data_IF_743592086252
#
_entry.id   IF_743592086252
#
_cell.length_a   1.000
_cell.length_b   1.000
_cell.length_c   1.000
_cell.angle_alpha   90.00
_cell.angle_beta   90.00
_cell.angle_gamma   90.00
#
_symmetry.space_group_name_H-M   'P 1'
#
loop_
_entity.id
_entity.type
_entity.pdbx_description
1 polymer ?
#
# COMPACT_ATOMS: atom_id res chain seq x y z
N UNK A 1 -2.74 -17.67 3.41
CA UNK A 1 -3.06 -16.19 3.05
C UNK A 1 -1.74 -15.45 3.35
N UNK A 2 -0.85 -15.53 4.53
CA UNK A 2 0.18 -14.59 4.24
C UNK A 2 1.06 -14.69 3.27
N UNK A 3 1.32 -15.54 2.90
CA UNK A 3 2.35 -15.94 1.86
C UNK A 3 1.86 -15.89 0.33
N UNK A 4 0.24 -15.18 0.30
CA UNK A 4 -0.33 -14.57 -0.80
C UNK A 4 -0.42 -12.80 -0.40
N UNK A 5 -0.29 -12.55 0.33
CA UNK A 5 -0.55 -11.51 0.76
C UNK A 5 1.58 -10.63 0.54
N UNK A 6 2.05 -11.43 1.01
CA UNK A 6 3.80 -11.60 0.51
C UNK A 6 4.20 -11.38 -0.97
N UNK A 7 3.52 -12.66 -1.86
CA UNK A 7 3.38 -12.61 -2.82
C UNK A 7 2.98 -11.43 -4.00
N UNK A 8 1.75 -11.11 -3.36
CA UNK A 8 1.02 -9.99 -3.72
C UNK A 8 1.69 -8.45 -3.60
N UNK A 9 2.10 -8.29 -2.60
CA UNK A 9 3.41 -6.82 -2.51
C UNK A 9 4.47 -7.25 -3.07
N UNK A 10 5.39 -8.10 -3.35
CA UNK A 10 6.45 -8.50 -4.47
C UNK A 10 5.91 -7.94 -5.72
N UNK A 11 4.58 -8.52 -6.15
CA UNK A 11 4.13 -8.04 -7.33
C UNK A 11 3.95 -6.94 -7.74
N UNK A 12 3.42 -6.32 -6.40
CA UNK A 12 3.32 -4.30 -6.80
C UNK A 12 4.12 -3.91 -6.67
N UNK A 13 5.24 -4.31 -5.33
CA UNK A 13 6.77 -2.91 -5.75
C UNK A 13 6.96 -3.70 -6.83
N UNK A 14 7.71 -4.31 -7.66
CA UNK A 14 8.36 -5.04 -9.13
C UNK A 14 7.41 -3.86 -10.12
N UNK A 15 6.12 -3.97 -9.72
CA UNK A 15 5.59 -3.08 -11.02
C UNK A 15 5.26 -1.09 -10.92
N UNK A 16 5.19 -1.25 -9.70
CA UNK A 16 4.56 0.21 -8.95
C UNK A 16 5.60 1.41 -9.56
N UNK A 17 5.18 1.87 -10.51
CA UNK A 17 5.66 3.16 -10.96
C UNK A 17 4.54 4.38 -10.31
N UNK A 18 5.00 5.53 -9.57
CA UNK A 18 4.86 6.48 -9.48
C UNK A 18 4.46 7.44 -10.42
N UNK A 19 3.51 8.14 -10.75
CA UNK A 19 2.79 8.65 -12.44
C UNK A 19 3.63 10.18 -11.69
N UNK A 20 4.37 10.28 -10.54
CA UNK A 20 4.42 12.09 -10.34
C UNK A 20 4.15 13.42 -10.70
N UNK A 21 2.44 13.06 -10.59
CA UNK A 21 1.59 14.35 -10.61
C UNK A 21 0.71 14.41 -9.72
N UNK A 22 0.58 15.78 -8.91
CA UNK A 22 -0.53 15.47 -7.52
C UNK A 22 -1.84 14.89 -8.10
N UNK A 23 -2.44 15.05 -9.19
CA UNK A 23 -4.05 14.60 -9.09
C UNK A 23 -3.95 13.24 -8.84
N UNK A 24 -2.66 12.46 -10.16
CA UNK A 24 -2.44 11.10 -11.02
C UNK A 24 -1.76 10.39 -9.14
N UNK A 25 -1.12 10.99 -8.47
CA UNK A 25 -0.37 10.50 -7.38
C UNK A 25 -1.47 10.09 -6.12
N UNK A 26 -2.29 11.21 -5.86
CA UNK A 26 -3.62 10.34 -5.08
C UNK A 26 -4.19 9.05 -5.60
N UNK A 27 -4.77 9.27 -6.92
CA UNK A 27 -5.31 8.29 -7.50
C UNK A 27 -4.52 7.25 -7.66
N UNK A 28 -3.31 6.95 -8.03
CA UNK A 28 -2.53 5.80 -7.87
C UNK A 28 -2.20 4.84 -6.67
N UNK A 29 -2.05 5.94 -4.99
CA UNK A 29 -1.88 5.39 -4.02
C UNK A 29 -3.60 4.76 -3.46
N UNK A 30 -4.78 5.38 -3.71
CA UNK A 30 -5.79 4.75 -3.30
C UNK A 30 -6.33 3.39 -4.39
N UNK A 31 -5.87 3.47 -5.74
CA UNK A 31 -5.83 2.17 -6.51
C UNK A 31 -4.72 1.16 -5.66
N UNK A 32 -3.92 1.31 -5.34
CA UNK A 32 -2.77 0.45 -5.03
C UNK A 32 -3.21 -0.18 -3.39
N UNK A 33 -3.54 0.84 -3.11
CA UNK A 33 -4.29 0.26 -1.66
C UNK A 33 -5.31 -0.04 -0.97
N UNK A 34 -6.46 0.52 -2.12
CA UNK A 34 -7.91 -0.14 -1.62
C UNK A 34 -7.98 -1.60 -2.42
N UNK A 35 -7.64 -1.25 -3.18
CA UNK A 35 -8.45 -2.28 -4.26
C UNK A 35 -7.72 -3.54 -3.97
N UNK A 36 -6.69 -3.98 -3.57
CA UNK A 36 -5.80 -5.02 -3.58
C UNK A 36 -7.05 -5.46 -1.97
N UNK A 37 -6.68 -4.54 -1.05
CA UNK A 37 -7.63 -4.85 0.19
C UNK A 37 -8.38 -5.21 0.31
N UNK A 38 -9.82 -5.09 -0.45
CA UNK A 38 -11.20 -4.99 -0.92
C UNK A 38 -10.61 -6.50 -1.37
N UNK A 39 -10.23 -6.60 -2.59
CA UNK A 39 -9.59 -8.13 -2.96
C UNK A 39 -9.52 -9.35 -2.00
N UNK A 40 -8.18 -8.77 -0.97
CA UNK A 40 -8.13 -9.31 0.06
C UNK A 40 -9.30 -10.11 0.78
N UNK A 41 -10.22 -8.80 1.38
CA UNK A 41 -11.02 -9.01 2.29
C UNK A 41 -11.93 -10.07 1.38
N UNK A 42 -12.74 -9.38 0.28
CA UNK A 42 -13.63 -10.47 -0.43
C UNK A 42 -13.24 -12.11 -0.49
N UNK A 43 -11.85 -12.07 -0.89
CA UNK A 43 -10.88 -13.58 -0.59
C UNK A 43 -10.84 -14.71 0.48
N UNK A 44 -10.91 -13.78 1.11
CA UNK A 44 -10.97 -14.31 2.41
C UNK A 44 -12.01 -14.99 3.08
N UNK A 45 -13.22 -13.88 2.07
CA UNK A 45 -14.87 -14.40 2.68
C UNK A 45 -14.77 -15.55 2.23
N UNK A 46 -14.56 -16.00 0.94
CA UNK A 46 -14.83 -17.35 0.05
C UNK A 46 -13.61 -18.33 0.35
N UNK A 47 -12.61 -17.97 0.99
CA UNK A 47 -11.89 -19.22 0.65
C UNK A 47 -11.12 -19.57 2.43
N UNK A 48 -11.77 -18.87 2.91
CA UNK A 48 -11.28 -19.43 4.75
C UNK A 48 -12.59 -19.87 4.76
N UNK A 49 -12.15 -21.32 5.39
CA UNK A 49 -13.00 -22.20 6.19
C UNK A 49 -12.96 -22.31 7.24
N UNK A 50 -13.47 -21.94 8.25
CA UNK A 50 -13.64 -21.93 9.37
C UNK A 50 -14.00 -23.15 10.26
N UNK A 51 -13.11 -24.08 9.94
CA UNK A 51 -13.64 -25.60 10.78
C UNK A 51 -14.49 -25.72 11.43
N UNK A 52 -15.57 -26.64 11.81
CA UNK A 52 -16.64 -26.66 12.98
C UNK A 52 -16.71 -27.20 14.10
N UNK A 53 -15.91 -27.05 15.22
CA UNK A 53 -15.89 -27.46 16.60
C UNK A 53 -17.59 -26.52 17.05
N UNK A 54 -18.14 -26.02 16.82
CA UNK A 54 -19.35 -25.28 16.99
C UNK A 54 -20.45 -25.13 16.36
N UNK A 55 -21.73 -25.94 16.58
CA UNK A 55 -22.59 -26.11 15.90
C UNK A 55 -23.49 -24.86 15.44
N UNK A 56 -23.51 -23.63 16.11
CA UNK A 56 -24.12 -22.13 15.71
C UNK A 56 -23.74 -21.64 14.55
N UNK A 57 -24.35 -21.42 13.73
CA UNK A 57 -24.47 -20.84 12.57
C UNK A 57 -24.19 -19.21 12.63
N UNK A 58 -24.04 -18.37 13.58
CA UNK A 58 -24.20 -17.33 14.09
C UNK A 58 -23.43 -16.82 14.90
N UNK A 59 -21.92 -17.79 15.12
CA UNK A 59 -20.48 -17.52 15.71
C UNK A 59 -19.93 -17.83 14.15
N UNK A 60 -20.00 -18.54 13.05
CA UNK A 60 -19.12 -18.56 11.92
C UNK A 60 -19.21 -17.26 11.70
N UNK A 61 -20.03 -16.64 11.02
CA UNK A 61 -20.19 -15.45 10.13
C UNK A 61 -19.39 -14.57 10.86
N UNK A 62 -19.78 -13.59 12.40
CA UNK A 62 -18.69 -12.51 12.93
C UNK A 62 -17.22 -13.07 12.98
N UNK A 63 -16.76 -14.14 12.89
CA UNK A 63 -15.65 -14.98 13.12
C UNK A 63 -15.01 -14.67 11.22
N UNK A 64 -15.86 -15.35 10.11
CA UNK A 64 -15.42 -14.99 8.78
C UNK A 64 -14.65 -13.31 8.49
N UNK A 65 -15.86 -12.92 9.17
CA UNK A 65 -15.53 -11.25 8.72
C UNK A 65 -14.64 -10.92 9.49
N UNK A 66 -13.67 -10.85 11.20
CA UNK A 66 -13.07 -10.68 11.57
C UNK A 66 -11.70 -11.71 10.85
N UNK A 67 -11.70 -12.57 10.44
CA UNK A 67 -10.94 -13.10 9.57
C UNK A 67 -10.52 -12.23 8.00
N UNK A 68 -11.57 -11.93 8.44
CA UNK A 68 -11.17 -10.98 6.76
C UNK A 68 -10.54 -9.69 6.55
N UNK A 69 -11.17 -9.05 8.11
CA UNK A 69 -10.96 -7.91 8.08
C UNK A 69 -9.54 -7.30 8.40
N UNK A 70 -9.12 -8.75 9.26
CA UNK A 70 -7.46 -9.03 9.58
C UNK A 70 -6.33 -8.99 8.05
N UNK A 71 -6.89 -9.76 7.29
CA UNK A 71 -6.27 -10.05 6.27
C UNK A 71 -6.27 -8.57 5.52
N UNK A 72 -6.99 -8.02 5.42
CA UNK A 72 -7.22 -6.07 4.69
C UNK A 72 -6.63 -5.55 5.48
N UNK A 73 -6.44 -5.53 7.04
CA UNK A 73 -5.74 -4.55 7.79
C UNK A 73 -3.98 -5.32 7.53
N UNK A 74 -3.52 -6.07 7.63
CA UNK A 74 -2.25 -6.97 7.24
C UNK A 74 -1.71 -6.19 6.17
N UNK A 75 -3.10 -6.40 4.81
CA UNK A 75 -2.41 -5.33 3.72
C UNK A 75 -2.17 -4.47 3.39
N UNK A 76 -3.02 -3.49 4.25
CA UNK A 76 -2.60 -2.38 4.58
C UNK A 76 -1.63 -1.56 5.29
N UNK A 77 -1.03 -2.56 6.52
CA UNK A 77 0.30 -2.30 7.58
C UNK A 77 1.41 -2.80 6.40
N UNK A 78 1.22 -3.66 5.48
CA UNK A 78 2.30 -3.65 4.44
C UNK A 78 2.49 -2.57 3.59
N UNK A 79 1.74 -1.91 3.07
CA UNK A 79 1.91 -0.97 2.11
C UNK A 79 2.39 0.78 3.13
N UNK A 80 2.09 0.44 4.56
CA UNK A 80 2.32 1.74 5.05
C UNK A 80 3.60 1.58 5.75
N UNK A 81 4.01 -0.08 5.91
CA UNK A 81 5.65 -0.48 5.89
C UNK A 81 6.42 0.05 5.29
N UNK A 82 6.09 -0.21 3.81
CA UNK A 82 6.58 0.19 3.08
C UNK A 82 7.05 1.57 2.53
N UNK A 83 5.78 2.47 2.49
CA UNK A 83 5.42 4.01 3.07
C UNK A 83 6.04 4.82 1.53
N UNK A 84 6.55 4.03 0.44
CA UNK A 84 6.80 5.09 -0.78
C UNK A 84 5.45 5.29 -1.60
N UNK A 85 4.24 4.60 -1.29
CA UNK A 85 3.22 5.01 -1.57
C UNK A 85 2.60 5.77 -1.16
N UNK A 86 2.78 6.38 0.12
CA UNK A 86 2.40 7.30 0.77
C UNK A 86 3.04 8.55 0.57
N UNK A 87 4.96 8.70 0.33
CA UNK A 87 5.23 9.19 -0.31
C UNK A 87 4.73 9.63 -1.60
N UNK A 88 4.47 8.74 -2.80
CA UNK A 88 3.63 9.13 -4.10
C UNK A 88 2.86 10.12 -3.88
N UNK A 89 1.57 10.14 -3.07
CA UNK A 89 0.75 10.30 -2.83
C UNK A 89 0.54 11.65 -2.62
N UNK A 90 1.87 12.58 -1.46
CA UNK A 90 1.60 13.73 -0.93
C UNK A 90 2.87 14.27 -1.54
N UNK A 91 3.92 13.55 -2.71
CA UNK A 91 4.12 14.55 -3.79
C UNK A 91 3.64 15.29 -4.76
N UNK A 92 3.35 16.19 -4.23
CA UNK A 92 2.90 17.42 -5.02
C UNK A 92 3.50 18.25 -6.06
N UNK A 93 4.80 17.92 -6.43
CA UNK A 93 5.25 18.31 -7.33
C UNK A 93 5.81 17.15 -8.68
N UNK A 94 5.58 17.66 -9.99
CA UNK A 94 5.81 16.97 -11.25
C UNK A 94 7.65 16.33 -11.26
N UNK A 95 7.40 15.71 -11.70
CA UNK A 95 8.80 15.29 -11.72
C UNK A 95 8.94 13.49 -12.46
N UNK A 96 9.94 12.95 -12.21
CA UNK A 96 10.42 11.79 -13.30
C UNK A 96 10.69 10.55 -11.75
N UNK A 97 9.88 9.39 -11.79
CA UNK A 97 9.97 8.31 -10.98
C UNK A 97 11.44 7.83 -11.46
N UNK A 98 12.57 7.63 -10.50
CA UNK A 98 13.74 7.26 -10.39
C UNK A 98 13.75 6.46 -9.30
N UNK A 99 15.50 5.73 -9.73
CA UNK A 99 15.91 4.93 -7.85
C UNK A 99 17.34 5.88 -7.49
N UNK A 100 16.92 5.66 -6.25
CA UNK A 100 17.94 6.65 -5.34
C UNK A 100 18.51 5.38 -4.54
N UNK A 101 19.97 5.68 -4.10
CA UNK A 101 20.27 4.57 -3.83
C UNK A 101 20.20 3.97 -2.05
N UNK A 102 19.74 5.48 -1.37
CA UNK A 102 19.21 5.62 0.50
C UNK A 102 17.58 5.15 0.30
N UNK A 103 17.16 5.24 -0.43
CA UNK A 103 15.19 4.78 0.35
C UNK A 103 14.68 4.80 -1.28
N UNK A 104 15.11 4.28 -2.37
CA UNK A 104 14.53 3.47 -2.96
C UNK A 104 14.17 4.17 -4.09
N UNK A 105 12.81 4.20 -4.67
CA UNK A 105 12.29 4.70 -6.10
C UNK A 105 11.29 6.51 -5.50
N UNK A 106 11.84 6.68 -6.26
CA UNK A 106 11.02 8.06 -5.79
C UNK A 106 11.01 9.32 -6.73
N UNK A 107 10.13 10.27 -6.74
CA UNK A 107 9.51 11.50 -7.78
C UNK A 107 10.69 12.03 -7.59
N UNK A 108 11.62 12.32 -8.89
CA UNK A 108 12.53 13.57 -8.86
C UNK A 108 12.12 14.34 -9.73
N UNK A 109 12.16 15.85 -8.77
CA UNK A 109 11.51 16.96 -9.26
C UNK A 109 12.41 17.33 -10.76
N UNK A 110 11.35 18.06 -12.48
CA UNK A 110 12.31 18.46 -13.07
C UNK A 110 11.92 19.70 -12.93
N UNK A 111 11.36 20.89 -12.58
CA UNK A 111 11.54 21.85 -12.66
C UNK A 111 12.50 22.56 -11.91
N UNK A 112 12.88 23.49 -12.63
CA UNK A 112 13.95 24.51 -11.82
C UNK A 112 13.54 25.24 -10.56
N UNK A 113 12.29 25.43 -10.12
CA UNK A 113 12.28 26.30 -9.32
C UNK A 113 11.77 25.52 -7.84
N UNK A 114 12.62 24.23 -8.10
CA UNK A 114 11.87 23.15 -6.79
C UNK A 114 13.77 22.59 -6.52
N UNK A 115 14.03 22.97 -5.29
CA UNK A 115 15.16 22.42 -4.99
C UNK A 115 15.20 20.39 -4.78
N UNK A 116 15.91 19.76 -5.67
CA UNK A 116 15.99 18.34 -5.24
C UNK A 116 16.12 17.86 -3.89
N UNK A 117 17.17 18.26 -3.38
CA UNK A 117 17.48 18.25 -1.98
C UNK A 117 16.34 17.97 -0.82
N UNK A 118 15.50 19.34 -1.41
CA UNK A 118 14.46 19.41 -0.20
C UNK A 118 13.27 18.58 -0.71
N UNK A 119 12.55 18.31 -2.25
CA UNK A 119 11.90 16.71 -1.91
C UNK A 119 12.43 15.63 -1.67
N UNK A 120 13.81 15.18 -1.72
CA UNK A 120 14.67 14.00 -1.65
C UNK A 120 14.05 13.86 0.47
N UNK A 121 14.53 14.79 0.99
CA UNK A 121 13.77 15.20 2.42
C UNK A 121 12.38 15.09 2.68
N UNK A 122 11.70 15.67 2.07
CA UNK A 122 10.51 15.60 2.26
C UNK A 122 9.59 14.01 2.19
N UNK A 123 10.19 13.38 1.07
CA UNK A 123 9.88 12.06 0.53
C UNK A 123 10.82 11.11 1.71
N UNK A 124 12.13 11.46 2.20
CA UNK A 124 11.96 10.45 3.30
C UNK A 124 11.19 10.56 4.55
N UNK A 125 10.98 11.91 4.55
CA UNK A 125 10.23 12.30 5.76
C UNK A 125 8.91 11.68 5.96
N UNK A 126 8.42 11.75 4.68
CA UNK A 126 7.06 10.66 4.24
C UNK A 126 6.99 9.33 4.27
N UNK A 127 7.76 8.43 4.16
CA UNK A 127 8.60 7.32 4.47
C UNK A 127 8.32 6.82 6.17
N UNK A 128 9.44 7.78 6.95
CA UNK A 128 8.78 7.57 8.20
C UNK A 128 7.80 7.61 8.66
N UNK A 129 6.72 8.60 8.32
CA UNK A 129 5.83 9.13 8.83
C UNK A 129 4.63 8.19 8.61
N UNK A 130 4.54 7.39 7.30
CA UNK A 130 4.22 6.53 7.46
C UNK A 130 4.27 5.02 7.93
N UNK A 131 5.19 5.06 8.57
CA UNK A 131 5.43 3.77 9.62
C UNK A 131 4.99 3.67 11.26
N UNK A 132 4.42 5.31 11.71
CA UNK A 132 4.13 5.74 12.72
C UNK A 132 2.97 5.65 12.60
#
# INVERSE_FOLDING_TARGET
>A
FTLALILLENILDDNFICPCRNNLNYICFFLCTFVPAIGCFISTLFFVDVSPEFNNKMEKTPRRFLYAFLTALTWLSIILIDGRYCACAYSDWEGLYTTYDTFGKWCKPTGNNISEVTCQKRTLDLICISQV
#
